data_IF_006047308338
#
_entry.id   IF_006047308338
#
_cell.length_a   1.000
_cell.length_b   1.000
_cell.length_c   1.000
_cell.angle_alpha   90.00
_cell.angle_beta   90.00
_cell.angle_gamma   90.00
#
_symmetry.space_group_name_H-M   'P 1'
#
loop_
_entity.id
_entity.type
_entity.pdbx_description
1 polymer ?
#
# COMPACT_ATOMS: atom_id res chain seq x y z
N UNK A 1 -52.41 -46.44 12.28
CA UNK A 1 -52.33 -48.29 12.58
C UNK A 1 -51.00 -48.89 12.94
N UNK A 2 -51.10 -50.09 13.92
CA UNK A 2 -49.83 -51.10 14.01
C UNK A 2 -48.43 -50.37 14.26
N UNK A 3 -48.17 -50.25 15.06
CA UNK A 3 -47.58 -51.36 16.81
C UNK A 3 -46.40 -52.36 16.25
N UNK A 4 -45.24 -52.39 16.79
CA UNK A 4 -44.63 -53.49 17.22
C UNK A 4 -43.52 -53.05 17.84
N UNK A 5 -43.58 -53.31 19.12
CA UNK A 5 -42.35 -53.59 20.04
C UNK A 5 -41.64 -54.79 19.85
N UNK A 6 -40.26 -55.40 20.04
CA UNK A 6 -39.83 -56.55 20.44
C UNK A 6 -38.68 -56.37 21.03
N UNK A 7 -38.24 -56.12 22.09
CA UNK A 7 -37.46 -56.51 23.16
C UNK A 7 -37.43 -57.67 23.40
N UNK A 8 -35.65 -57.98 23.80
CA UNK A 8 -34.78 -59.20 24.68
C UNK A 8 -33.53 -58.69 25.41
N UNK A 9 -33.29 -58.74 26.19
CA UNK A 9 -33.16 -59.12 27.14
C UNK A 9 -31.70 -60.35 26.79
N UNK A 10 -30.52 -59.58 27.67
CA UNK A 10 -29.72 -60.76 28.32
C UNK A 10 -28.50 -61.18 27.75
N UNK A 11 -27.25 -60.38 27.96
CA UNK A 11 -26.05 -61.34 29.08
C UNK A 11 -25.07 -60.97 29.45
N UNK A 12 -24.90 -60.31 31.22
CA UNK A 12 -23.96 -60.39 31.78
C UNK A 12 -22.73 -61.40 31.47
N UNK A 13 -21.71 -60.91 30.93
CA UNK A 13 -20.65 -61.17 31.54
C UNK A 13 -19.16 -60.60 32.23
N UNK A 14 -18.77 -60.55 33.51
CA UNK A 14 -17.86 -59.92 33.63
C UNK A 14 -16.59 -60.70 33.51
N UNK A 15 -15.85 -59.63 33.26
CA UNK A 15 -13.85 -60.65 32.99
C UNK A 15 -13.05 -59.06 33.85
N UNK A 16 -12.67 -59.67 34.25
CA UNK A 16 -11.51 -58.45 35.44
C UNK A 16 -10.01 -58.74 34.49
N UNK A 17 -9.90 -57.60 34.33
CA UNK A 17 -8.38 -57.83 32.95
C UNK A 17 -7.74 -56.53 34.19
N UNK A 18 -6.69 -56.59 34.65
CA UNK A 18 -5.45 -55.23 35.12
C UNK A 18 -4.89 -55.18 34.43
N UNK A 19 -4.73 -54.18 33.47
CA UNK A 19 -3.37 -53.83 33.08
C UNK A 19 -3.12 -52.14 32.56
N UNK A 20 -2.20 -51.35 33.55
CA UNK A 20 -1.19 -50.38 33.00
C UNK A 20 -1.96 -49.31 32.44
N UNK A 21 -1.80 -47.85 32.83
CA UNK A 21 -2.21 -47.08 33.13
C UNK A 21 -0.68 -46.24 32.13
N UNK A 22 -0.45 -46.59 31.00
CA UNK A 22 -0.02 -45.78 29.71
C UNK A 22 -0.56 -44.18 29.95
N UNK A 23 -0.32 -43.50 30.80
CA UNK A 23 -0.83 -42.15 30.20
C UNK A 23 0.05 -41.62 29.01
N UNK A 24 -0.45 -41.77 27.99
CA UNK A 24 -0.05 -41.00 26.43
C UNK A 24 -0.84 -39.33 26.93
N UNK A 25 0.06 -38.69 27.78
CA UNK A 25 0.24 -37.19 27.44
C UNK A 25 0.27 -37.05 26.14
N UNK A 26 -0.97 -36.69 25.32
CA UNK A 26 -1.14 -36.23 24.16
C UNK A 26 -0.74 -34.68 24.51
N UNK A 27 -0.08 -34.12 24.29
CA UNK A 27 0.50 -32.95 24.01
C UNK A 27 -0.29 -32.24 22.33
N UNK A 28 -1.63 -32.17 22.66
CA UNK A 28 -2.13 -31.30 21.94
C UNK A 28 -1.02 -30.25 21.93
N UNK A 29 -0.58 -30.11 20.60
CA UNK A 29 0.09 -28.93 19.88
C UNK A 29 -0.66 -27.96 18.75
N UNK A 30 -1.88 -27.63 19.96
CA UNK A 30 -2.37 -26.24 19.25
C UNK A 30 -1.21 -25.43 18.35
N UNK A 31 -1.54 -25.62 16.77
CA UNK A 31 -1.06 -24.62 16.03
C UNK A 31 -1.10 -23.38 16.91
N UNK A 32 0.00 -22.34 16.67
CA UNK A 32 0.05 -21.17 17.07
C UNK A 32 -1.61 -20.26 16.29
N UNK A 33 -2.45 -19.91 16.66
CA UNK A 33 -3.14 -18.81 16.19
C UNK A 33 -2.42 -17.99 15.28
N UNK A 34 -3.21 -17.86 14.31
CA UNK A 34 -3.14 -16.85 12.84
C UNK A 34 -3.02 -15.42 13.52
N UNK A 35 -1.54 -14.53 13.66
CA UNK A 35 -1.31 -13.51 13.77
C UNK A 35 -2.18 -12.27 12.51
N UNK A 36 -2.60 -11.95 12.49
CA UNK A 36 -2.90 -10.92 11.19
C UNK A 36 -2.19 -9.68 11.32
N UNK A 37 -1.72 -9.22 10.64
CA UNK A 37 -1.21 -7.73 10.68
C UNK A 37 -1.59 -6.97 9.45
N UNK A 38 -2.62 -6.01 10.14
CA UNK A 38 -3.19 -4.65 8.80
C UNK A 38 -2.49 -3.89 8.78
N UNK A 39 -2.03 -3.76 7.78
CA UNK A 39 -1.20 -2.45 7.18
C UNK A 39 -1.99 -1.38 6.07
N UNK A 40 -2.07 -0.64 6.20
CA UNK A 40 -2.83 0.77 5.60
C UNK A 40 -1.56 1.41 4.92
N UNK A 41 -1.57 1.73 3.32
CA UNK A 41 -0.63 2.07 2.54
C UNK A 41 -0.90 2.93 1.34
N UNK A 42 -0.41 4.13 0.66
CA UNK A 42 -0.39 4.84 -0.49
C UNK A 42 -0.57 3.97 -1.37
N UNK A 43 -1.11 3.88 -2.50
CA UNK A 43 -1.21 2.95 -3.82
C UNK A 43 0.16 3.01 -4.34
N UNK A 44 0.74 4.49 -4.06
CA UNK A 44 2.23 3.85 -5.07
C UNK A 44 3.23 2.63 -4.62
N UNK A 45 2.68 2.32 -2.86
CA UNK A 45 3.34 1.20 -1.88
C UNK A 45 2.67 -0.20 -2.66
N UNK A 46 1.34 -0.46 -3.14
CA UNK A 46 1.16 -1.84 -3.60
C UNK A 46 2.14 -2.91 -4.07
N UNK A 47 3.38 -2.93 -4.54
CA UNK A 47 3.79 -3.66 -6.02
C UNK A 47 5.27 -3.77 -4.74
N UNK A 48 5.56 -3.01 -4.12
CA UNK A 48 6.77 -3.25 -3.13
C UNK A 48 6.41 -4.09 -1.47
N UNK A 49 5.33 -3.54 -0.83
CA UNK A 49 4.69 -3.25 0.04
C UNK A 49 4.06 -5.46 -0.02
N UNK A 50 3.80 -5.81 -1.35
CA UNK A 50 2.88 -6.76 -1.71
C UNK A 50 3.79 -7.72 -1.55
N UNK A 51 5.10 -7.51 -2.54
CA UNK A 51 6.39 -8.60 -2.58
C UNK A 51 7.19 -8.63 -1.02
N UNK A 52 7.20 -7.67 -0.28
CA UNK A 52 7.74 -7.73 1.17
C UNK A 52 7.01 -8.54 2.18
N UNK A 53 5.68 -8.34 2.08
CA UNK A 53 4.81 -9.05 2.58
C UNK A 53 5.23 -10.90 2.43
N UNK A 54 4.81 -11.03 1.27
CA UNK A 54 5.48 -12.86 1.56
C UNK A 54 6.68 -13.13 2.18
N UNK A 55 7.60 -12.00 1.66
CA UNK A 55 9.36 -12.55 2.67
C UNK A 55 8.72 -12.00 3.86
N UNK A 56 8.41 -11.40 4.49
CA UNK A 56 7.58 -11.04 5.93
C UNK A 56 7.58 -12.38 6.61
N UNK A 57 5.96 -12.74 5.96
CA UNK A 57 5.27 -13.78 6.36
C UNK A 57 6.34 -14.95 6.47
N UNK A 58 7.20 -14.91 5.20
CA UNK A 58 7.46 -16.62 5.09
C UNK A 58 9.12 -16.32 6.62
N UNK A 59 9.49 -14.89 7.15
CA UNK A 59 10.15 -15.11 7.97
C UNK A 59 9.48 -15.16 9.69
N UNK A 60 8.12 -14.83 9.08
CA UNK A 60 7.35 -15.12 10.59
C UNK A 60 6.28 -15.98 10.59
N UNK A 61 6.74 -17.31 10.69
CA UNK A 61 5.54 -18.44 10.33
C UNK A 61 4.25 -18.02 11.43
N UNK A 62 3.02 -18.52 11.01
CA UNK A 62 1.90 -18.37 11.47
C UNK A 62 1.60 -16.59 11.39
N UNK A 63 2.03 -15.88 10.97
CA UNK A 63 1.96 -14.20 10.75
C UNK A 63 0.78 -14.34 8.97
N UNK A 64 0.11 -13.26 9.21
CA UNK A 64 -0.47 -12.89 7.71
C UNK A 64 -0.58 -11.77 7.78
N UNK A 65 0.03 -10.82 6.61
CA UNK A 65 0.25 -9.31 6.48
C UNK A 65 -1.16 -9.39 5.49
N UNK A 66 -2.28 -8.49 5.85
CA UNK A 66 -3.33 -7.92 5.01
C UNK A 66 -2.95 -6.35 5.03
N UNK A 67 -3.24 -6.31 3.65
CA UNK A 67 -3.01 -4.58 2.93
C UNK A 67 -4.33 -4.34 2.82
N UNK A 68 -4.19 -2.50 3.18
CA UNK A 68 -5.36 -1.65 2.58
C UNK A 68 -4.42 -1.24 1.74
N UNK A 69 -4.57 -0.84 0.42
CA UNK A 69 -4.11 -0.15 -0.27
C UNK A 69 -4.84 1.03 -0.88
N UNK A 70 -4.46 2.51 -0.98
CA UNK A 70 -5.09 3.25 -1.56
C UNK A 70 -4.51 4.86 -1.72
N UNK A 71 -5.80 5.92 -1.82
CA UNK A 71 -4.88 6.79 -1.44
C UNK A 71 -5.06 7.35 0.08
N UNK A 72 -3.77 8.53 0.61
CA UNK A 72 -3.56 8.38 1.88
C UNK A 72 -4.50 9.13 2.87
N UNK A 73 -5.01 10.19 1.82
CA UNK A 73 -6.26 10.67 2.47
C UNK A 73 -7.48 9.86 2.75
N UNK A 74 -7.80 9.29 1.74
CA UNK A 74 -8.91 8.13 2.51
C UNK A 74 -8.72 7.05 3.03
N UNK A 75 -7.38 6.54 3.24
CA UNK A 75 -7.15 5.69 4.18
C UNK A 75 -6.58 6.04 5.82
N UNK A 76 -6.47 7.74 5.93
CA UNK A 76 -6.45 8.77 6.61
C UNK A 76 -7.71 8.70 7.79
N UNK A 77 -8.76 8.88 6.56
CA UNK A 77 -10.15 9.23 7.17
C UNK A 77 -10.57 7.69 7.65
N UNK A 78 -10.23 6.76 6.91
CA UNK A 78 -11.04 5.43 7.22
C UNK A 78 -10.05 4.95 8.91
N UNK A 79 -9.03 5.32 9.22
CA UNK A 79 -7.97 5.34 10.20
C UNK A 79 -9.07 6.01 11.47
N UNK A 80 -9.31 7.33 10.83
CA UNK A 80 -9.86 7.84 11.82
C UNK A 80 -11.15 7.46 12.71
N UNK A 81 -12.48 7.07 11.19
CA UNK A 81 -13.34 6.80 11.66
C UNK A 81 -14.07 5.34 12.42
N UNK A 82 -13.20 4.16 11.42
CA UNK A 82 -13.43 3.05 11.81
C UNK A 82 -11.92 2.38 12.40
N UNK A 83 -11.02 2.90 12.53
CA UNK A 83 -9.30 2.09 13.07
C UNK A 83 -9.05 1.12 12.20
N UNK A 84 -8.94 0.27 12.63
CA UNK A 84 -8.13 -1.33 12.26
C UNK A 84 -6.96 -1.54 11.66
N UNK A 85 -6.29 -0.23 11.28
CA UNK A 85 -4.86 -0.20 10.83
C UNK A 85 -3.48 -0.59 12.12
N UNK A 86 -3.11 -1.31 11.87
CA UNK A 86 -1.57 -1.70 12.98
C UNK A 86 -0.92 -0.75 12.39
N UNK A 87 -0.61 -0.70 11.19
CA UNK A 87 0.46 0.06 10.36
C UNK A 87 0.30 1.40 9.54
N UNK A 88 0.19 2.24 9.55
CA UNK A 88 0.06 3.52 8.49
C UNK A 88 1.19 3.78 7.75
N UNK A 89 1.69 3.52 6.50
CA UNK A 89 2.54 3.84 5.58
C UNK A 89 1.72 5.02 4.48
N UNK A 90 2.01 6.52 4.79
CA UNK A 90 1.49 7.52 4.31
C UNK A 90 2.51 7.71 2.67
N UNK A 91 1.83 8.43 1.58
CA UNK A 91 2.73 9.29 0.53
C UNK A 91 2.80 10.75 0.83
N UNK A 92 2.60 10.91 1.69
CA UNK A 92 2.38 12.47 2.26
C UNK A 92 2.63 12.67 4.15
N UNK A 93 3.60 13.70 4.44
CA UNK A 93 3.76 14.31 6.08
C UNK A 93 2.16 14.65 6.45
N UNK A 94 1.29 15.48 5.66
CA UNK A 94 0.05 16.09 6.09
C UNK A 94 -0.70 14.76 6.46
N UNK A 95 -1.37 13.54 5.86
CA UNK A 95 -2.14 12.90 6.11
C UNK A 95 -1.52 11.98 7.34
N UNK A 96 -0.44 11.86 7.11
CA UNK A 96 0.48 11.49 8.75
C UNK A 96 0.06 11.90 9.63
N UNK A 97 0.36 13.41 10.00
CA UNK A 97 0.15 14.11 10.89
C UNK A 97 -1.11 14.58 11.25
N UNK A 98 -2.24 14.24 10.37
CA UNK A 98 -3.41 13.82 10.53
C UNK A 98 -3.54 12.74 11.46
N UNK A 99 -3.52 11.69 11.30
CA UNK A 99 -3.83 10.47 11.92
C UNK A 99 -2.86 10.85 13.33
N UNK A 100 -1.43 11.07 13.06
CA UNK A 100 -1.22 11.34 14.55
C UNK A 100 -1.94 12.09 15.35
N UNK A 101 -2.40 13.62 15.04
CA UNK A 101 -2.86 14.32 16.30
C UNK A 101 -4.53 14.01 16.18
N UNK A 102 -5.04 12.94 15.52
CA UNK A 102 -6.48 12.71 16.14
C UNK A 102 -6.15 11.21 17.06
N UNK A 103 -6.44 9.95 15.93
CA UNK A 103 -5.99 8.69 16.33
C UNK A 103 -4.44 8.23 17.26
N UNK A 104 -3.79 8.94 16.40
CA UNK A 104 -2.23 9.38 17.03
C UNK A 104 -1.33 7.49 16.98
N UNK A 105 -0.35 8.48 16.44
CA UNK A 105 0.88 6.97 16.34
C UNK A 105 1.89 6.57 17.64
N UNK A 106 2.88 5.64 16.98
CA UNK A 106 4.23 5.71 17.72
C UNK A 106 5.25 5.54 16.66
N UNK A 107 6.25 5.58 17.40
CA UNK A 107 7.51 5.19 16.38
C UNK A 107 7.52 5.72 14.95
N UNK A 108 6.43 6.96 14.63
CA UNK A 108 7.10 7.67 13.27
C UNK A 108 8.21 7.85 12.80
N UNK A 109 8.89 7.42 11.66
CA UNK A 109 9.99 7.38 11.01
C UNK A 109 9.52 7.72 9.36
N UNK A 110 10.58 8.01 8.56
CA UNK A 110 10.44 8.20 6.98
C UNK A 110 10.83 6.82 6.81
N UNK A 111 10.25 6.55 5.94
CA UNK A 111 10.46 4.91 5.14
C UNK A 111 10.89 5.13 3.55
N UNK A 112 10.76 6.10 2.92
CA UNK A 112 11.56 6.07 2.03
C UNK A 112 11.06 7.52 1.54
N UNK A 113 11.74 8.11 0.08
CA UNK A 113 11.34 9.13 -0.48
C UNK A 113 11.09 8.84 -2.29
N UNK A 114 10.35 9.64 -2.61
CA UNK A 114 9.74 9.74 -4.56
C UNK A 114 10.40 11.03 -4.77
N UNK A 115 10.39 11.23 -6.66
CA UNK A 115 10.12 12.12 -7.59
C UNK A 115 9.05 12.09 -8.48
N UNK A 116 8.40 13.07 -9.03
CA UNK A 116 7.48 13.24 -9.62
C UNK A 116 8.53 12.58 -11.17
N UNK A 117 7.29 12.88 -12.34
CA UNK A 117 7.52 12.16 -13.56
C UNK A 117 6.19 12.75 -14.67
N UNK A 118 6.85 13.00 -15.48
CA UNK A 118 5.69 13.43 -16.64
C UNK A 118 5.26 11.82 -17.27
N UNK A 119 4.14 11.25 -17.31
CA UNK A 119 4.20 9.99 -18.13
C UNK A 119 3.24 10.40 -19.30
N UNK A 120 3.22 9.58 -20.93
CA UNK A 120 2.54 9.84 -22.21
C UNK A 120 2.31 8.26 -22.31
N UNK A 121 1.24 8.10 -22.97
CA UNK A 121 1.43 6.95 -24.09
C UNK A 121 2.56 6.53 -24.72
N UNK A 122 2.97 5.24 -25.03
CA UNK A 122 3.52 5.08 -25.88
C UNK A 122 4.28 5.61 -27.08
N UNK A 123 3.31 5.85 -27.94
CA UNK A 123 3.82 6.76 -29.31
C UNK A 123 3.57 8.47 -29.13
N UNK A 124 3.36 8.64 -27.77
CA UNK A 124 3.21 9.84 -27.20
C UNK A 124 2.28 10.87 -28.59
N UNK A 125 1.29 10.87 -28.86
CA UNK A 125 0.71 11.72 -30.13
C UNK A 125 0.89 13.21 -30.14
N UNK A 126 0.67 13.89 -28.49
CA UNK A 126 1.02 14.99 -28.50
C UNK A 126 1.97 15.47 -28.68
N UNK A 127 3.14 14.78 -28.40
CA UNK A 127 4.46 15.55 -28.98
C UNK A 127 5.36 16.13 -27.62
N UNK A 128 5.15 15.67 -25.92
CA UNK A 128 5.53 15.92 -24.91
C UNK A 128 6.90 15.29 -24.50
N UNK A 129 7.71 16.33 -24.32
CA UNK A 129 9.06 15.99 -23.92
C UNK A 129 9.53 16.80 -22.85
N UNK A 130 8.83 17.73 -22.69
CA UNK A 130 9.19 18.49 -21.18
C UNK A 130 8.30 19.03 -20.24
N UNK A 131 7.71 19.35 -18.94
CA UNK A 131 6.88 19.60 -18.05
C UNK A 131 5.76 20.74 -18.91
N UNK A 132 6.50 21.96 -19.23
CA UNK A 132 6.16 23.08 -20.25
C UNK A 132 5.44 22.63 -20.74
N UNK A 133 5.31 21.58 -22.00
CA UNK A 133 4.80 21.02 -22.82
C UNK A 133 2.96 20.69 -22.72
N UNK A 134 2.82 20.64 -21.16
CA UNK A 134 1.78 20.41 -20.72
C UNK A 134 0.97 21.33 -20.87
N UNK A 135 1.39 22.73 -20.65
CA UNK A 135 0.60 24.26 -21.19
C UNK A 135 0.62 24.62 -22.74
N UNK A 136 0.80 23.60 -23.63
CA UNK A 136 0.35 23.61 -24.44
C UNK A 136 -1.16 23.26 -25.24
N UNK A 137 -1.68 24.42 -25.66
CA UNK A 137 -3.23 24.09 -26.16
C UNK A 137 -3.66 22.98 -26.74
N UNK A 138 -4.90 22.39 -26.24
CA UNK A 138 -5.10 21.31 -26.66
C UNK A 138 -4.88 19.97 -26.32
N UNK A 139 -3.89 19.84 -25.30
CA UNK A 139 -2.97 18.62 -24.62
C UNK A 139 -3.80 18.38 -23.44
N UNK A 140 -4.19 16.99 -23.66
CA UNK A 140 -5.06 16.40 -22.17
C UNK A 140 -4.21 16.17 -21.27
N UNK A 141 -4.37 16.60 -20.01
CA UNK A 141 -3.78 16.23 -19.16
C UNK A 141 -4.89 15.65 -18.15
N UNK A 142 -3.98 14.68 -17.35
CA UNK A 142 -4.56 13.76 -16.10
C UNK A 142 -4.00 13.77 -14.86
N UNK A 143 -4.09 14.18 -13.89
CA UNK A 143 -3.81 14.52 -12.32
C UNK A 143 -4.70 13.67 -11.40
N UNK A 144 -3.83 13.08 -10.38
CA UNK A 144 -4.78 13.00 -9.52
C UNK A 144 -5.36 14.16 -9.04
N UNK A 145 -6.70 13.70 -8.26
CA UNK A 145 -7.92 14.97 -7.22
C UNK A 145 -6.61 15.79 -6.70
N UNK A 146 -7.42 16.25 -6.06
CA UNK A 146 -6.77 17.77 -4.78
C UNK A 146 -6.53 16.88 -3.49
N UNK A 147 -6.10 17.13 -3.33
CA UNK A 147 -5.77 15.91 -1.48
C UNK A 147 -5.26 14.59 -1.22
N UNK A 148 -5.39 14.34 -3.09
CA UNK A 148 -4.47 12.36 -2.97
C UNK A 148 -3.06 13.77 -3.18
N UNK A 149 -1.98 12.81 -2.53
CA UNK A 149 -0.53 13.73 -2.40
C UNK A 149 0.16 13.41 -4.00
N UNK A 150 -0.09 12.67 -4.75
CA UNK A 150 0.74 12.43 -6.26
C UNK A 150 0.05 14.38 -6.85
N UNK A 151 -1.88 13.80 -6.04
CA UNK A 151 -1.96 15.58 -6.58
C UNK A 151 -1.71 16.59 -6.61
N UNK A 152 -1.09 16.61 -5.45
CA UNK A 152 -0.99 18.06 -4.28
C UNK A 152 0.17 18.20 -5.06
N UNK A 153 1.00 17.45 -4.73
CA UNK A 153 2.77 17.52 -5.25
C UNK A 153 2.95 17.78 -6.76
N UNK A 154 2.13 17.21 -7.88
CA UNK A 154 1.91 17.50 -9.05
C UNK A 154 1.51 19.42 -9.66
N UNK A 155 0.72 19.49 -8.44
CA UNK A 155 -0.02 21.01 -8.90
C UNK A 155 1.06 21.77 -7.92
N UNK A 156 1.93 21.45 -6.83
CA UNK A 156 3.24 22.38 -6.51
C UNK A 156 4.22 22.18 -7.41
N UNK A 157 4.67 21.29 -8.05
CA UNK A 157 5.42 21.08 -9.43
C UNK A 157 4.95 22.35 -10.09
N UNK A 158 3.71 22.47 -10.78
CA UNK A 158 3.32 23.04 -11.54
C UNK A 158 3.61 24.39 -11.15
N UNK A 159 3.62 24.62 -10.32
CA UNK A 159 3.59 26.12 -9.31
C UNK A 159 5.26 26.37 -9.45
N UNK A 160 6.13 25.46 -8.99
CA UNK A 160 7.54 25.54 -9.33
C UNK A 160 7.69 26.27 -10.34
N UNK A 161 6.79 25.74 -11.12
CA UNK A 161 7.64 25.66 -12.68
C UNK A 161 6.90 27.11 -13.50
N UNK A 162 5.65 27.47 -12.86
CA UNK A 162 4.60 28.73 -12.93
C UNK A 162 4.23 28.09 -14.08
N UNK A 163 3.63 27.14 -14.50
CA UNK A 163 3.17 26.84 -15.90
C UNK A 163 1.12 26.48 -14.87
N UNK A 164 1.66 26.23 -13.75
CA UNK A 164 -0.33 25.64 -13.31
C UNK A 164 -1.19 26.51 -13.59
N UNK A 165 -1.28 27.84 -14.14
CA UNK A 165 -2.64 27.96 -14.49
C UNK A 165 -2.94 27.35 -16.48
N UNK A 166 -2.24 27.48 -16.71
CA UNK A 166 -2.20 26.82 -18.18
C UNK A 166 -2.54 25.50 -18.22
N UNK A 167 -1.83 24.61 -17.22
CA UNK A 167 -2.03 22.79 -17.43
C UNK A 167 -3.34 22.86 -16.31
N UNK A 168 -3.18 23.28 -15.52
CA UNK A 168 -4.92 23.00 -14.71
C UNK A 168 -6.05 23.38 -15.95
N UNK A 169 -5.68 24.43 -16.73
CA UNK A 169 -7.04 24.10 -17.74
C UNK A 169 -7.11 23.40 -18.89
N UNK A 170 -6.11 22.70 -18.93
CA UNK A 170 -5.84 21.40 -19.95
C UNK A 170 -6.27 20.24 -19.55
N UNK A 171 -6.39 19.96 -18.07
CA UNK A 171 -6.92 18.67 -17.01
C UNK A 171 -7.86 18.49 -17.14
N UNK A 172 -8.12 17.30 -17.63
CA UNK A 172 -9.31 16.47 -18.51
C UNK A 172 -9.74 15.91 -17.85
N UNK A 173 -9.43 15.12 -16.34
CA UNK A 173 -10.07 14.03 -15.38
C UNK A 173 -9.13 14.38 -14.21
N UNK A 174 -9.62 14.23 -12.97
CA UNK A 174 -8.51 13.81 -11.20
C UNK A 174 -9.31 12.82 -11.27
N UNK A 175 -8.32 12.23 -11.31
CA UNK A 175 -7.86 10.80 -10.95
C UNK A 175 -8.06 10.34 -9.38
N UNK A 176 -8.03 8.63 -8.86
CA UNK A 176 -8.44 9.04 -7.49
C UNK A 176 -7.43 8.82 -7.13
N UNK A 177 -6.34 8.22 -7.76
CA UNK A 177 -4.80 7.74 -6.94
C UNK A 177 -4.15 7.43 -8.52
N UNK A 178 -2.46 7.38 -7.75
CA UNK A 178 -1.24 7.86 -9.21
C UNK A 178 -1.75 5.97 -9.92
N UNK A 179 -2.11 5.01 -9.66
CA UNK A 179 -2.57 4.00 -10.25
C UNK A 179 -3.47 3.93 -11.42
N UNK A 180 -4.55 5.15 -11.18
CA UNK A 180 -5.77 5.50 -11.80
C UNK A 180 -5.19 6.22 -12.88
N UNK A 181 -3.78 7.23 -12.71
CA UNK A 181 -3.53 8.37 -13.60
C UNK A 181 -2.81 7.08 -14.61
N UNK A 182 -1.52 6.21 -14.11
CA UNK A 182 -1.22 5.36 -15.35
C UNK A 182 -2.03 4.89 -15.98
N UNK A 183 -3.35 4.35 -15.70
CA UNK A 183 -3.75 3.25 -16.47
C UNK A 183 -4.53 4.00 -17.31
N UNK A 184 -5.26 5.17 -17.42
CA UNK A 184 -5.73 6.44 -18.09
C UNK A 184 -4.66 6.79 -19.00
N UNK A 185 -3.22 6.96 -18.77
CA UNK A 185 -2.58 7.25 -19.50
C UNK A 185 -2.38 5.65 -20.87
N UNK A 186 -1.80 4.96 -20.01
CA UNK A 186 -1.54 3.77 -20.36
C UNK A 186 -2.19 2.85 -22.14
N UNK A 187 -3.87 3.90 -20.91
CA UNK A 187 -4.96 3.39 -22.31
C UNK A 187 -4.82 4.29 -23.17
N UNK A 188 -3.98 5.41 -22.76
CA UNK A 188 -4.28 6.38 -24.45
C UNK A 188 -5.58 7.23 -24.10
N UNK A 189 -5.94 6.91 -23.15
CA UNK A 189 -7.50 8.22 -23.29
C UNK A 189 -7.19 9.68 -22.80
N UNK A 190 -6.21 9.73 -22.28
CA UNK A 190 -5.45 11.42 -22.02
C UNK A 190 -4.06 11.46 -22.53
N UNK A 191 -3.19 12.61 -22.87
CA UNK A 191 -2.16 12.69 -23.55
C UNK A 191 -1.24 12.46 -23.09
N UNK A 192 -1.27 12.86 -21.67
CA UNK A 192 -0.42 12.85 -20.27
C UNK A 192 -0.86 13.45 -19.00
N UNK A 193 0.43 12.83 -17.89
CA UNK A 193 -0.18 12.49 -16.24
C UNK A 193 1.23 13.05 -15.70
N UNK A 194 0.98 13.40 -14.60
CA UNK A 194 2.13 13.80 -13.64
C UNK A 194 1.65 12.56 -12.75
N UNK A 195 2.86 11.32 -12.13
CA UNK A 195 3.02 10.21 -11.30
C UNK A 195 4.28 10.14 -10.56
N UNK A 196 4.63 9.53 -9.93
CA UNK A 196 5.70 9.00 -8.81
C UNK A 196 6.35 8.47 -10.03
N UNK A 197 7.91 8.73 -9.98
CA UNK A 197 8.95 7.25 -10.76
C UNK A 197 8.88 6.29 -10.23
N UNK A 198 8.32 5.69 -8.74
CA UNK A 198 8.02 4.33 -9.03
C UNK A 198 7.05 3.88 -9.58
N UNK A 199 6.23 4.34 -10.14
CA UNK A 199 4.90 3.85 -10.66
C UNK A 199 5.23 3.64 -11.74
N UNK A 200 6.62 4.07 -12.43
CA UNK A 200 7.05 3.26 -13.63
C UNK A 200 7.81 1.82 -13.61
N UNK A 201 7.19 1.02 -13.08
CA UNK A 201 7.54 0.06 -12.92
C UNK A 201 7.87 -0.92 -14.09
N UNK A 202 9.02 -1.64 -14.05
CA UNK A 202 9.36 -2.78 -15.37
C UNK A 202 8.09 -3.29 -16.36
N UNK A 203 7.06 -3.46 -15.30
CA UNK A 203 5.88 -4.15 -15.95
C UNK A 203 4.76 -2.94 -16.52
N UNK A 204 4.89 -1.49 -16.33
CA UNK A 204 4.50 -0.27 -16.79
C UNK A 204 5.07 0.05 -17.71
N UNK A 205 6.08 0.43 -17.75
CA UNK A 205 7.62 0.95 -18.83
C UNK A 205 7.00 0.58 -19.99
N UNK A 206 6.52 -0.58 -20.54
CA UNK A 206 6.51 -0.91 -21.83
C UNK A 206 4.85 -0.04 -22.38
N UNK A 207 4.12 0.70 -21.28
CA UNK A 207 2.57 0.74 -21.78
C UNK A 207 2.42 2.41 -21.51
N UNK A 208 3.83 3.47 -21.41
CA UNK A 208 4.00 4.59 -21.09
C UNK A 208 5.28 5.04 -21.18
N UNK A 209 5.40 6.15 -21.90
CA UNK A 209 6.94 7.20 -21.69
C UNK A 209 6.54 7.98 -20.94
N UNK A 210 8.01 8.14 -20.02
CA UNK A 210 8.69 8.66 -18.83
C UNK A 210 9.21 9.97 -19.25
N UNK A 211 8.89 11.23 -18.97
CA UNK A 211 9.73 12.70 -19.53
C UNK A 211 9.89 13.13 -18.15
N UNK A 212 11.43 13.11 -17.35
CA UNK A 212 11.95 13.87 -16.26
C UNK A 212 11.25 15.31 -16.22
N UNK A 213 11.02 15.43 -15.00
CA UNK A 213 11.05 17.16 -14.39
C UNK A 213 11.98 17.08 -13.78
N UNK A 214 12.48 18.69 -14.39
CA UNK A 214 13.67 19.01 -13.61
C UNK A 214 14.20 19.17 -11.68
N UNK A 215 14.74 19.17 -11.61
CA UNK A 215 14.90 18.57 -9.94
C UNK A 215 14.90 20.60 -9.14
N UNK A 216 15.03 21.42 -10.32
CA UNK A 216 14.67 22.78 -9.57
C UNK A 216 13.02 23.11 -9.28
N UNK A 217 12.20 22.20 -9.99
CA UNK A 217 10.73 22.53 -9.85
C UNK A 217 10.23 21.33 -9.56
N UNK A 218 10.53 20.37 -9.27
CA UNK A 218 10.35 18.45 -9.00
C UNK A 218 10.35 18.85 -6.81
N UNK A 219 9.29 18.08 -7.01
CA UNK A 219 9.00 17.80 -5.30
C UNK A 219 9.38 16.59 -5.10
N UNK A 220 9.94 16.54 -3.76
CA UNK A 220 10.81 15.57 -3.27
C UNK A 220 9.26 14.96 -2.26
N UNK A 221 8.60 13.84 -2.66
CA UNK A 221 7.50 13.29 -1.96
C UNK A 221 8.37 12.21 -1.14
N UNK A 222 7.82 12.89 0.43
CA UNK A 222 8.40 11.99 1.48
C UNK A 222 7.40 11.08 2.58
N UNK A 223 7.77 9.80 2.43
CA UNK A 223 6.38 8.57 2.70
C UNK A 223 7.22 8.30 4.77
N UNK A 224 6.46 8.88 5.84
CA UNK A 224 6.11 8.93 6.60
C UNK A 224 5.31 7.12 6.86
N UNK A 225 6.11 6.67 7.90
CA UNK A 225 5.12 5.27 8.25
C UNK A 225 5.22 5.62 9.93
N UNK A 226 4.38 5.07 10.12
CA UNK A 226 4.53 4.15 11.56
C UNK A 226 3.67 3.33 12.32
N UNK A 227 3.45 2.90 13.76
CA UNK A 227 2.67 2.30 14.17
C UNK A 227 0.98 2.90 14.83
N UNK A 228 0.31 2.51 14.66
CA UNK A 228 -1.32 3.06 14.76
C UNK A 228 -1.48 3.10 15.93
N UNK A 229 -1.20 4.06 16.88
CA UNK A 229 -1.98 3.58 18.29
C UNK A 229 -3.51 2.72 18.88
N UNK A 230 -3.35 1.83 19.38
CA UNK A 230 -4.48 0.95 20.06
C UNK A 230 -4.15 -0.45 19.19
N UNK A 231 -3.42 -0.53 18.50
CA UNK A 231 -3.11 -1.56 17.52
C UNK A 231 -3.46 -3.18 18.55
N UNK A 232 -3.34 -3.82 18.57
CA UNK A 232 -3.43 -5.18 19.26
C UNK A 232 -2.15 -5.89 18.70
N UNK A 233 -1.40 -5.56 17.81
CA UNK A 233 -0.09 -6.43 17.49
C UNK A 233 1.03 -5.27 17.40
N UNK A 234 0.58 -4.40 18.10
CA UNK A 234 2.12 -3.62 18.45
C UNK A 234 3.57 -4.10 17.83
N UNK A 235 4.20 -4.85 18.84
CA UNK A 235 5.29 -5.35 18.71
C UNK A 235 5.43 -6.13 17.20
N UNK A 236 4.81 -6.86 16.35
CA UNK A 236 4.90 -7.29 15.13
C UNK A 236 4.55 -6.28 14.42
N UNK A 237 4.11 -4.69 14.71
CA UNK A 237 3.66 -3.98 13.43
C UNK A 237 4.88 -3.25 13.78
N UNK A 238 5.64 -3.20 14.63
CA UNK A 238 7.70 -2.56 15.15
C UNK A 238 7.85 -3.29 13.97
N UNK A 239 7.82 -4.42 14.05
CA UNK A 239 8.97 -5.52 13.07
C UNK A 239 9.01 -5.30 11.97
N UNK A 240 7.41 -4.91 11.73
CA UNK A 240 7.30 -4.86 9.78
C UNK A 240 7.79 -3.60 9.95
N UNK A 241 7.61 -2.64 10.36
CA UNK A 241 8.32 -0.92 9.95
C UNK A 241 9.62 -0.97 10.28
N UNK A 242 10.50 -1.86 11.38
CA UNK A 242 12.01 -1.96 10.92
C UNK A 242 12.25 -2.79 10.06
N UNK A 243 11.59 -3.80 9.19
CA UNK A 243 11.93 -4.48 7.91
C UNK A 243 11.71 -3.29 6.85
N UNK A 244 10.80 -2.41 6.79
CA UNK A 244 10.91 -1.50 5.60
C UNK A 244 11.62 -0.35 5.89
N UNK A 245 11.70 0.00 6.48
CA UNK A 245 12.96 1.02 7.02
C UNK A 245 14.26 0.94 6.93
N UNK A 246 14.44 -0.32 7.71
CA UNK A 246 16.27 -0.62 7.74
C UNK A 246 16.69 -1.91 7.42
N UNK A 247 15.83 -3.32 7.03
CA UNK A 247 15.80 -4.29 7.23
C UNK A 247 16.15 -5.01 5.92
N UNK A 248 15.77 -5.95 5.43
CA UNK A 248 15.41 -6.37 3.95
C UNK A 248 14.59 -5.61 3.07
N UNK A 249 13.69 -5.50 3.64
CA UNK A 249 12.14 -4.24 2.92
C UNK A 249 12.52 -3.28 2.32
N UNK A 250 13.53 -2.81 3.23
CA UNK A 250 14.30 -1.71 2.56
C UNK A 250 14.59 -1.78 1.48
N UNK A 251 15.90 -2.63 1.28
CA UNK A 251 16.48 -2.64 0.20
C UNK A 251 15.87 -3.22 -1.07
N UNK A 252 14.86 -3.59 -1.15
CA UNK A 252 13.83 -4.07 -2.08
C UNK A 252 12.84 -2.25 -2.65
N UNK A 253 12.35 -2.06 -1.48
CA UNK A 253 11.91 -0.50 -1.89
C UNK A 253 12.64 0.28 -2.51
N UNK A 254 14.07 0.45 -2.37
CA UNK A 254 15.03 1.04 -3.40
C UNK A 254 15.85 0.51 -4.22
N UNK A 255 15.78 -0.66 -4.37
CA UNK A 255 16.56 -1.36 -5.48
C UNK A 255 15.62 -2.35 -6.57
N UNK A 256 14.63 -2.28 -5.76
CA UNK A 256 13.71 -3.35 -7.24
C UNK A 256 12.24 -2.42 -7.46
N UNK A 257 11.51 -0.96 -6.56
CA UNK A 257 10.63 -0.71 -7.08
C UNK A 257 10.60 0.82 -7.34
N UNK A 258 11.87 1.06 -7.32
CA UNK A 258 12.24 2.27 -7.78
C UNK A 258 12.40 4.08 -6.96
N UNK A 259 11.82 3.65 -5.29
CA UNK A 259 11.72 4.83 -4.79
C UNK A 259 13.57 4.87 -4.21
N UNK A 260 13.63 6.13 -3.17
CA UNK A 260 14.51 6.58 -2.87
C UNK A 260 14.93 6.11 -1.73
N UNK A 261 16.40 6.48 -0.75
CA UNK A 261 15.96 6.06 0.46
C UNK A 261 15.57 7.56 1.26
N UNK A 262 15.27 7.35 2.55
CA UNK A 262 14.54 8.21 2.76
C UNK A 262 15.85 9.24 3.81
N UNK A 263 16.23 10.72 3.17
CA UNK A 263 17.11 10.91 3.88
C UNK A 263 17.73 11.06 4.71
#
# INVERSE_FOLDING_TARGET
MRRALISILGVLLALTGCSDTSSAVGGSSSAPAATELTVFAGSSLTKGFTAIGVDFEAAHPGVTVTFNFGPSDGLAAQIESEGGADVFASASGTWMDDVEGTTGVTDRTNLVTNELVVITPPDNPAGIKSLEDLANEGVQVVLAAEGVPVGDYARECLKNAKIDTEVLANVVSNAEDDAAVVATIASGEADAGIVYVSDVTSEVAPSVNAVDIPDDVNVIATYPIAVVKGSANADLAQQWVDDVTTGPGQARLTGEFGFLPAG
#
